data_IF_675678784681
#
_entry.id   IF_675678784681
#
_cell.length_a   1.000
_cell.length_b   1.000
_cell.length_c   1.000
_cell.angle_alpha   90.00
_cell.angle_beta   90.00
_cell.angle_gamma   90.00
#
_symmetry.space_group_name_H-M   'P 1'
#
loop_
_entity.id
_entity.type
_entity.pdbx_description
1 polymer ?
#
# COMPACT_ATOMS: atom_id res chain seq x y z
N UNK A 1 -15.46 -1.77 13.49
CA UNK A 1 -13.55 -1.16 13.23
C UNK A 1 -13.32 -1.74 11.83
N UNK A 2 -12.01 -1.04 11.70
CA UNK A 2 -11.77 -1.55 10.64
C UNK A 2 -10.42 -1.98 10.58
N UNK A 3 -9.99 -2.65 9.80
CA UNK A 3 -9.11 -3.99 9.65
C UNK A 3 -8.53 -4.07 8.13
N UNK A 4 -7.14 -4.35 7.90
CA UNK A 4 -6.12 -4.68 6.89
C UNK A 4 -5.97 -6.16 6.55
N UNK A 5 -5.83 -7.03 5.59
CA UNK A 5 -5.13 -7.70 5.10
C UNK A 5 -4.35 -7.46 3.68
N UNK A 6 -3.32 -7.94 3.71
CA UNK A 6 -2.20 -8.14 2.75
C UNK A 6 -1.92 -9.24 2.18
N UNK A 7 -1.82 -9.37 0.74
CA UNK A 7 -1.63 -10.89 0.43
C UNK A 7 -0.97 -10.69 -1.29
N UNK A 8 -0.72 -11.50 -1.82
CA UNK A 8 -0.14 -11.62 -3.35
C UNK A 8 -1.35 -12.18 -4.01
N UNK A 9 -1.68 -12.00 -5.45
CA UNK A 9 -2.61 -12.72 -6.01
C UNK A 9 -2.33 -13.14 -7.46
N UNK A 10 -2.16 -13.86 -7.47
CA UNK A 10 -1.79 -14.16 -9.89
C UNK A 10 -2.53 -13.82 -10.33
N UNK A 11 -2.03 -13.12 -11.46
CA UNK A 11 -2.95 -12.35 -12.49
C UNK A 11 -2.58 -12.36 -13.78
N UNK A 12 -3.96 -12.97 -14.86
CA UNK A 12 -3.16 -13.20 -15.93
C UNK A 12 -2.36 -11.91 -16.98
N UNK A 13 -1.78 -12.31 -18.01
CA UNK A 13 -0.63 -11.46 -18.68
C UNK A 13 -1.54 -10.33 -19.23
N UNK A 14 -2.68 -10.23 -19.66
CA UNK A 14 -3.33 -9.00 -19.60
C UNK A 14 -4.08 -8.28 -19.04
N UNK A 15 -4.74 -8.93 -17.43
CA UNK A 15 -4.45 -7.92 -16.40
C UNK A 15 -3.15 -7.74 -15.72
N UNK A 16 -1.83 -8.05 -15.98
CA UNK A 16 -0.90 -7.57 -15.28
C UNK A 16 -0.52 -6.52 -16.62
N UNK A 17 -0.82 -6.35 -17.34
CA UNK A 17 -0.52 -5.27 -18.68
C UNK A 17 -1.79 -4.10 -18.05
N UNK A 18 -2.55 -4.52 -17.93
CA UNK A 18 -3.78 -3.19 -17.57
C UNK A 18 -3.34 -2.97 -16.00
N UNK A 19 -3.29 -3.39 -15.48
CA UNK A 19 -2.73 -3.13 -13.89
C UNK A 19 -1.26 -2.15 -14.11
N UNK A 20 -0.33 -2.61 -15.00
CA UNK A 20 0.43 -2.24 -15.12
C UNK A 20 0.48 -0.45 -15.85
N UNK A 21 -0.09 -0.53 -16.69
CA UNK A 21 -0.56 0.78 -17.08
C UNK A 21 -1.26 1.47 -16.29
N UNK A 22 -2.41 1.25 -15.92
CA UNK A 22 -3.21 1.79 -14.60
C UNK A 22 -1.67 2.46 -13.60
N UNK A 23 -1.04 1.83 -13.09
CA UNK A 23 0.18 2.01 -11.93
C UNK A 23 1.12 2.90 -12.66
N UNK A 24 1.16 2.68 -13.95
CA UNK A 24 1.79 3.93 -14.47
C UNK A 24 0.94 4.97 -14.82
N UNK A 25 0.14 5.14 -15.30
CA UNK A 25 -0.67 6.57 -15.22
C UNK A 25 -0.95 7.41 -14.17
N UNK A 26 -1.00 6.61 -12.82
CA UNK A 26 -0.84 7.00 -11.68
C UNK A 26 0.21 7.80 -11.09
N UNK A 27 1.36 7.48 -11.36
CA UNK A 27 2.40 7.70 -11.28
C UNK A 27 3.18 9.23 -12.17
N UNK A 28 2.38 9.18 -13.69
CA UNK A 28 2.38 10.34 -14.00
C UNK A 28 1.20 11.45 -14.07
N UNK A 29 0.45 10.93 -13.30
CA UNK A 29 -1.14 11.96 -13.32
C UNK A 29 -0.47 12.72 -11.91
N UNK A 30 0.51 11.48 -10.90
CA UNK A 30 1.01 12.32 -9.85
C UNK A 30 2.22 13.48 -9.86
N UNK A 31 2.86 13.03 -10.62
CA UNK A 31 4.05 13.67 -11.59
C UNK A 31 3.90 15.33 -12.15
N UNK A 32 2.47 14.88 -12.85
CA UNK A 32 1.66 16.58 -13.74
C UNK A 32 1.29 17.46 -12.17
N UNK A 33 0.30 16.66 -11.66
CA UNK A 33 0.05 17.22 -10.36
C UNK A 33 0.82 18.04 -8.85
N UNK A 34 1.88 17.55 -9.00
CA UNK A 34 2.96 17.61 -8.54
C UNK A 34 4.34 18.68 -9.19
N UNK A 35 4.44 18.80 -10.30
CA UNK A 35 4.56 19.65 -10.97
C UNK A 35 3.80 21.57 -10.87
N UNK A 36 2.71 20.70 -11.20
CA UNK A 36 2.16 22.35 -10.70
C UNK A 36 1.83 22.86 -9.49
N UNK A 37 2.04 22.49 -8.54
CA UNK A 37 2.20 22.17 -7.33
C UNK A 37 3.40 23.37 -6.87
N UNK A 38 4.56 22.72 -8.08
CA UNK A 38 5.62 23.37 -7.48
C UNK A 38 6.03 24.27 -8.19
N UNK A 39 5.49 24.51 -9.11
CA UNK A 39 5.60 25.74 -9.98
C UNK A 39 4.35 26.84 -9.95
N UNK A 40 3.22 26.35 -9.14
CA UNK A 40 2.02 27.27 -9.37
C UNK A 40 2.12 28.59 -9.34
N UNK A 41 3.23 29.89 -8.55
CA UNK A 41 3.36 30.90 -8.85
C UNK A 41 3.98 31.28 -10.18
N UNK A 42 4.37 30.73 -10.87
CA UNK A 42 5.20 30.74 -12.40
C UNK A 42 4.13 30.27 -13.04
N UNK A 43 3.22 29.72 -12.99
CA UNK A 43 1.50 29.55 -13.70
C UNK A 43 1.05 30.40 -13.98
N UNK A 44 0.87 31.78 -13.11
CA UNK A 44 0.07 32.73 -12.96
C UNK A 44 -1.36 32.12 -12.04
N UNK A 45 -1.23 30.95 -11.02
CA UNK A 45 -1.74 30.88 -10.65
C UNK A 45 -2.42 31.71 -9.63
N UNK A 46 -3.51 32.14 -9.21
CA UNK A 46 -3.79 33.20 -8.07
C UNK A 46 -3.75 32.35 -6.53
N UNK A 47 -4.56 30.83 -6.89
CA UNK A 47 -4.22 30.32 -5.28
C UNK A 47 -3.64 28.83 -5.63
N UNK A 48 -3.23 28.47 -4.64
CA UNK A 48 -2.58 27.01 -4.47
C UNK A 48 -3.17 26.17 -4.80
N UNK A 49 -2.78 24.69 -5.84
CA UNK A 49 -3.46 24.01 -6.50
C UNK A 49 -3.91 23.08 -5.48
N UNK A 50 -5.00 22.76 -4.69
CA UNK A 50 -4.79 21.95 -3.94
C UNK A 50 -5.80 20.60 -4.44
N UNK A 51 -6.46 19.70 -3.88
CA UNK A 51 -6.42 18.17 -4.59
C UNK A 51 -8.39 18.30 -4.96
N UNK A 52 -8.87 19.05 -4.67
CA UNK A 52 -10.24 19.59 -5.04
C UNK A 52 -10.24 20.42 -6.63
N UNK A 53 -9.35 21.19 -6.45
CA UNK A 53 -9.02 22.13 -8.23
C UNK A 53 -8.23 20.77 -9.02
N UNK A 54 -7.38 20.16 -8.55
CA UNK A 54 -6.54 19.54 -9.49
C UNK A 54 -7.32 18.42 -10.07
N UNK A 55 -8.29 17.31 -9.08
CA UNK A 55 -9.34 16.74 -9.93
C UNK A 55 -10.05 16.95 -10.49
N UNK A 56 -10.44 18.50 -10.74
CA UNK A 56 -11.48 18.99 -11.76
C UNK A 56 -11.05 19.60 -12.76
N UNK A 57 -9.79 19.94 -12.78
CA UNK A 57 -8.86 20.61 -13.47
C UNK A 57 -7.84 19.13 -14.60
N UNK A 58 -7.69 18.50 -13.84
CA UNK A 58 -7.11 17.31 -14.84
C UNK A 58 -8.04 16.59 -15.35
N UNK A 59 -9.36 16.25 -15.24
CA UNK A 59 -10.31 15.61 -15.77
C UNK A 59 -10.42 15.16 -16.97
N UNK A 60 -9.82 16.12 -17.57
CA UNK A 60 -9.54 15.87 -19.38
C UNK A 60 -8.92 15.15 -19.91
N UNK A 61 -7.56 15.31 -19.33
CA UNK A 61 -6.42 14.96 -19.48
C UNK A 61 -5.92 13.52 -19.35
N UNK A 62 -5.08 12.94 -20.32
CA UNK A 62 -4.72 11.78 -20.85
C UNK A 62 -4.48 10.92 -19.66
N UNK A 63 -3.43 11.27 -18.59
CA UNK A 63 -3.37 10.32 -17.45
C UNK A 63 -3.88 10.20 -16.69
N UNK A 64 -5.13 10.51 -16.20
CA UNK A 64 -6.41 10.98 -15.50
C UNK A 64 -7.63 10.21 -16.05
N UNK A 65 -7.85 10.53 -17.47
CA UNK A 65 -8.89 8.94 -18.21
C UNK A 65 -8.05 7.55 -18.24
N UNK A 66 -6.86 7.56 -18.00
CA UNK A 66 -6.45 6.18 -18.24
C UNK A 66 -6.65 5.27 -16.45
N UNK A 67 -7.78 5.85 -15.60
CA UNK A 67 -7.87 5.51 -14.03
C UNK A 67 -9.52 5.79 -14.11
N UNK A 68 -10.15 4.84 -13.17
CA UNK A 68 -11.05 4.98 -12.85
C UNK A 68 -11.19 6.09 -12.28
N UNK A 69 -12.32 6.77 -12.21
CA UNK A 69 -12.41 8.55 -11.81
C UNK A 69 -11.56 8.67 -10.66
N UNK A 70 -12.19 7.72 -8.93
CA UNK A 70 -12.14 7.58 -8.01
C UNK A 70 -10.86 7.50 -7.92
N UNK A 71 -9.75 6.23 -8.55
CA UNK A 71 -8.39 6.10 -8.25
C UNK A 71 -7.89 7.74 -8.91
N UNK A 72 -8.05 8.11 -9.50
CA UNK A 72 -7.42 8.90 -10.02
C UNK A 72 -7.37 10.09 -8.89
N UNK A 73 -8.86 10.46 -8.49
CA UNK A 73 -9.04 11.47 -7.22
C UNK A 73 -8.19 11.14 -6.13
N UNK A 74 -7.98 9.91 -6.22
CA UNK A 74 -7.38 9.38 -4.70
C UNK A 74 -5.92 9.26 -4.90
N UNK A 75 -5.32 9.55 -6.56
CA UNK A 75 -3.82 9.88 -6.70
C UNK A 75 -3.24 11.48 -6.26
N UNK A 76 -3.96 12.08 -6.96
CA UNK A 76 -4.83 13.50 -6.11
C UNK A 76 -4.62 13.94 -4.62
N UNK A 77 -5.39 13.23 -4.17
CA UNK A 77 -5.90 13.48 -2.70
C UNK A 77 -4.42 12.61 -1.94
N UNK A 78 -3.99 11.72 -2.14
CA UNK A 78 -2.62 11.38 -1.49
C UNK A 78 -1.47 12.29 -2.22
N UNK A 79 -1.23 13.12 -3.06
CA UNK A 79 -0.57 14.23 -3.15
C UNK A 79 -0.80 15.21 -2.45
N UNK A 80 -1.97 15.61 -1.54
CA UNK A 80 -2.31 16.55 -0.95
C UNK A 80 -1.63 16.62 0.58
N UNK A 81 -2.06 15.06 0.73
CA UNK A 81 -2.02 14.88 2.09
C UNK A 81 -0.51 15.04 1.83
N UNK A 82 1.04 14.24 1.10
CA UNK A 82 2.11 14.38 1.30
C UNK A 82 2.50 16.10 1.12
N UNK A 83 1.85 17.03 0.38
CA UNK A 83 2.69 18.22 0.79
C UNK A 83 2.25 18.92 2.27
N UNK A 84 0.49 18.68 2.41
CA UNK A 84 0.48 18.64 3.47
C UNK A 84 1.42 18.74 4.83
N UNK A 85 1.64 16.91 4.97
CA UNK A 85 3.08 16.84 5.68
C UNK A 85 4.19 17.58 5.68
N UNK A 86 4.40 18.11 4.47
CA UNK A 86 6.11 18.70 4.01
C UNK A 86 6.13 20.10 4.68
N UNK A 87 4.18 20.52 4.83
CA UNK A 87 4.35 21.80 5.43
C UNK A 87 4.23 21.85 7.08
N UNK A 88 3.79 20.71 7.67
CA UNK A 88 3.48 20.34 8.68
C UNK A 88 5.30 20.39 9.28
N UNK A 89 5.54 19.35 8.99
CA UNK A 89 6.99 19.00 9.15
C UNK A 89 7.83 20.70 9.38
N UNK A 90 7.90 21.36 8.07
CA UNK A 90 8.35 22.60 7.72
C UNK A 90 8.04 23.88 8.80
N UNK A 91 6.98 23.40 9.67
CA UNK A 91 6.47 24.67 10.70
C UNK A 91 6.98 23.48 12.14
N UNK A 92 6.98 22.61 12.02
CA UNK A 92 7.10 21.97 13.64
C UNK A 92 8.91 22.00 13.73
N UNK A 93 9.75 22.54 12.75
CA UNK A 93 10.73 22.42 13.07
C UNK A 93 11.87 21.03 13.39
N UNK A 94 11.10 19.98 13.66
CA UNK A 94 11.58 18.63 13.68
C UNK A 94 13.08 18.14 12.71
N UNK A 95 12.67 18.71 11.70
CA UNK A 95 13.74 18.52 10.54
C UNK A 95 14.52 19.48 10.10
N UNK A 96 15.34 19.33 10.20
CA UNK A 96 16.29 20.69 9.71
C UNK A 96 16.03 21.06 8.05
N UNK A 97 15.85 20.41 7.45
CA UNK A 97 15.72 20.19 5.98
C UNK A 97 14.69 19.58 5.31
N UNK A 98 13.26 19.97 5.59
CA UNK A 98 12.09 18.93 4.89
C UNK A 98 12.56 19.07 3.32
N UNK A 99 11.86 18.06 2.62
CA UNK A 99 12.13 17.85 1.38
C UNK A 99 10.48 17.88 0.99
N UNK A 100 10.18 18.75 -0.40
CA UNK A 100 8.88 18.34 -1.01
C UNK A 100 8.60 17.26 -1.36
N UNK A 101 7.74 17.03 -1.69
CA UNK A 101 7.00 15.94 -2.46
C UNK A 101 7.62 15.60 -3.72
N UNK A 102 8.75 14.25 -3.92
CA UNK A 102 9.47 13.93 -5.10
C UNK A 102 8.35 13.28 -6.46
N UNK A 103 8.76 13.88 -7.53
CA UNK A 103 8.49 13.13 -8.42
C UNK A 103 8.81 11.86 -8.21
N UNK A 104 7.93 11.01 -9.07
CA UNK A 104 7.82 9.55 -9.10
C UNK A 104 8.18 8.97 -10.52
N UNK A 105 9.50 8.38 -10.32
CA UNK A 105 10.51 7.71 -11.44
C UNK A 105 9.69 6.28 -11.93
N UNK A 106 9.31 5.46 -10.99
CA UNK A 106 8.68 4.03 -11.15
C UNK A 106 6.86 4.12 -10.97
N UNK A 107 6.23 2.89 -11.07
CA UNK A 107 5.00 2.99 -11.01
C UNK A 107 4.43 2.97 -9.95
N UNK A 108 2.99 3.19 -9.60
CA UNK A 108 2.83 3.55 -7.76
C UNK A 108 1.62 3.30 -7.80
N UNK A 109 1.41 2.02 -6.80
CA UNK A 109 0.55 1.16 -6.47
C UNK A 109 -1.29 2.41 -7.07
N UNK A 110 -2.00 1.44 -7.16
CA UNK A 110 -3.18 2.21 -7.67
C UNK A 110 -4.14 2.07 -6.25
N UNK A 111 -5.21 2.70 -6.27
CA UNK A 111 -6.12 2.54 -4.79
C UNK A 111 -7.82 2.93 -5.09
N UNK A 112 -8.37 1.38 -5.65
CA UNK A 112 -9.58 1.86 -5.52
C UNK A 112 -10.17 2.04 -4.46
N UNK A 113 -11.84 2.86 -4.13
CA UNK A 113 -12.30 3.39 -2.82
C UNK A 113 -13.49 2.02 -3.67
N UNK A 114 -14.29 1.92 -2.17
CA UNK A 114 -15.57 1.36 -2.07
C UNK A 114 -16.55 1.31 -3.11
N UNK A 115 -16.98 2.55 -3.61
CA UNK A 115 -17.60 2.24 -5.26
C UNK A 115 -17.48 2.25 -6.37
N UNK A 116 -16.06 1.93 -6.13
CA UNK A 116 -15.13 1.23 -7.59
C UNK A 116 -14.96 0.09 -7.01
N UNK A 117 -15.96 -1.20 -6.22
CA UNK A 117 -15.39 -2.09 -5.59
C UNK A 117 -16.82 -2.82 -5.51
N UNK A 118 -16.80 -4.28 -6.30
CA UNK A 118 -18.41 -5.19 -6.28
C UNK A 118 -17.77 -6.12 -5.33
N UNK A 119 -18.37 -6.26 -4.22
CA UNK A 119 -17.80 -7.75 -3.70
C UNK A 119 -19.13 -8.38 -3.01
N UNK A 120 -19.67 -9.81 -3.59
CA UNK A 120 -20.44 -10.49 -2.76
C UNK A 120 -19.44 -11.44 -2.18
N UNK A 121 -20.30 -11.27 -1.00
CA UNK A 121 -19.35 -11.85 0.50
C UNK A 121 -19.04 -12.91 0.25
N UNK A 122 -19.78 -14.01 0.34
CA UNK A 122 -19.33 -15.27 0.16
C UNK A 122 -18.89 -15.69 -1.12
N UNK A 123 -18.33 -14.81 -1.71
CA UNK A 123 -17.56 -15.29 -3.13
C UNK A 123 -15.77 -14.99 -2.83
N UNK A 124 -14.97 -15.57 -3.79
CA UNK A 124 -13.92 -14.92 -3.84
C UNK A 124 -13.50 -13.88 -4.48
N UNK A 125 -14.23 -13.85 -5.23
CA UNK A 125 -14.20 -12.60 -6.21
C UNK A 125 -14.80 -11.04 -5.57
N UNK A 126 -13.85 -10.25 -6.39
CA UNK A 126 -14.09 -9.17 -6.59
C UNK A 126 -14.26 -8.06 -7.84
N UNK A 127 -15.00 -7.26 -8.26
CA UNK A 127 -15.56 -6.79 -9.65
C UNK A 127 -14.69 -5.22 -9.23
N UNK A 128 -13.73 -4.66 -10.22
CA UNK A 128 -13.44 -3.78 -10.02
C UNK A 128 -13.66 -2.89 -11.24
N UNK A 129 -14.35 -1.08 -11.17
CA UNK A 129 -14.49 -0.79 -12.17
C UNK A 129 -12.96 0.05 -13.26
N UNK A 130 -13.13 -0.19 -14.52
CA UNK A 130 -12.11 0.20 -15.66
C UNK A 130 -12.62 1.63 -15.86
N UNK A 131 -12.04 1.98 -16.82
CA UNK A 131 -11.89 3.67 -17.09
C UNK A 131 -12.40 2.69 -19.18
N UNK A 132 -13.51 3.95 -19.42
CA UNK A 132 -13.98 3.76 -20.68
C UNK A 132 -12.80 3.44 -21.74
N UNK A 133 -11.38 4.48 -21.73
CA UNK A 133 -10.51 4.33 -22.44
C UNK A 133 -9.48 2.90 -22.56
N UNK A 134 -9.56 2.39 -21.58
CA UNK A 134 -8.92 1.21 -20.84
C UNK A 134 -9.89 -0.35 -21.45
N UNK A 135 -11.11 0.01 -21.39
CA UNK A 135 -12.07 -1.10 -21.71
C UNK A 135 -11.78 -1.21 -23.37
N UNK A 136 -11.99 -0.27 -23.65
CA UNK A 136 -11.69 0.12 -25.42
C UNK A 136 -10.57 -0.98 -25.72
N UNK A 137 -9.15 -0.32 -25.33
CA UNK A 137 -8.31 -0.69 -25.18
C UNK A 137 -8.04 -2.57 -25.12
N UNK A 138 -8.59 -3.03 -24.24
CA UNK A 138 -9.35 -4.29 -23.66
C UNK A 138 -9.37 -5.25 -25.15
N UNK A 139 -10.52 -4.65 -25.35
CA UNK A 139 -11.64 -4.71 -26.95
C UNK A 139 -10.56 -4.98 -27.88
N UNK A 140 -9.85 -3.77 -28.60
CA UNK A 140 -9.57 -4.00 -29.32
C UNK A 140 -7.93 -4.67 -29.45
N UNK A 141 -7.71 -4.52 -28.38
CA UNK A 141 -6.38 -5.63 -28.26
C UNK A 141 -6.06 -7.13 -27.70
N UNK A 142 -6.90 -7.31 -27.17
CA UNK A 142 -6.93 -8.53 -26.63
C UNK A 142 -8.25 -9.45 -26.55
N UNK A 143 -9.74 -8.84 -27.52
CA UNK A 143 -10.79 -9.40 -28.27
C UNK A 143 -11.51 -9.84 -26.74
N UNK A 144 -10.98 -8.93 -25.43
CA UNK A 144 -11.78 -9.18 -24.01
C UNK A 144 -12.85 -8.13 -24.21
N UNK A 145 -14.18 -8.93 -23.93
CA UNK A 145 -15.45 -7.40 -24.11
C UNK A 145 -15.74 -7.29 -22.31
N UNK A 146 -14.75 -7.86 -21.26
CA UNK A 146 -15.52 -7.50 -19.72
C UNK A 146 -15.30 -6.06 -19.87
N UNK A 147 -16.55 -6.04 -19.17
CA UNK A 147 -16.50 -4.26 -18.64
C UNK A 147 -15.77 -3.84 -17.17
N UNK A 148 -14.93 -4.71 -16.24
CA UNK A 148 -14.32 -4.92 -15.36
C UNK A 148 -13.65 -5.44 -15.19
N UNK A 149 -12.80 -5.27 -14.25
CA UNK A 149 -11.14 -6.31 -13.92
C UNK A 149 -11.62 -6.72 -12.70
N UNK A 150 -11.37 -7.99 -12.75
CA UNK A 150 -12.51 -9.68 -12.14
C UNK A 150 -10.42 -9.72 -10.53
N UNK A 151 -10.74 -9.45 -9.66
CA UNK A 151 -9.52 -10.14 -9.02
C UNK A 151 -10.10 -11.57 -8.40
N UNK A 152 -9.74 -12.20 -8.13
CA UNK A 152 -10.38 -13.63 -7.10
C UNK A 152 -8.86 -14.12 -6.13
N UNK A 153 -9.25 -13.89 -5.04
CA UNK A 153 -8.91 -14.66 -3.60
C UNK A 153 -9.25 -15.33 -2.79
N UNK A 154 -9.07 -16.29 -1.78
CA UNK A 154 -9.77 -16.79 -0.56
C UNK A 154 -9.66 -15.12 0.07
N UNK A 155 -8.50 -13.99 0.22
CA UNK A 155 -8.96 -12.85 1.32
C UNK A 155 -10.23 -12.46 1.41
N UNK A 156 -11.04 -12.45 0.08
CA UNK A 156 -12.18 -11.47 0.13
C UNK A 156 -13.14 -12.48 0.53
N UNK A 157 -13.45 -13.97 1.11
CA UNK A 157 -14.32 -14.26 1.58
C UNK A 157 -14.62 -13.94 2.93
N UNK A 158 -15.90 -13.91 3.19
CA UNK A 158 -16.56 -13.30 4.91
C UNK A 158 -15.87 -11.74 4.82
N UNK A 159 -15.79 -11.32 3.98
CA UNK A 159 -15.67 -9.95 4.00
C UNK A 159 -16.87 -9.07 3.66
N UNK A 160 -17.64 -8.56 4.91
CA UNK A 160 -18.74 -7.69 4.80
C UNK A 160 -18.55 -6.34 3.59
N UNK A 161 -17.79 -5.68 3.77
CA UNK A 161 -17.79 -4.26 3.00
C UNK A 161 -15.78 -3.67 3.34
N UNK A 162 -15.72 -4.19 1.99
CA UNK A 162 -14.65 -3.76 1.36
C UNK A 162 -14.76 -2.12 1.25
N UNK A 163 -13.76 -1.27 1.67
CA UNK A 163 -13.63 0.50 1.77
C UNK A 163 -12.44 0.77 0.91
N UNK A 164 -11.94 -0.30 0.59
CA UNK A 164 -10.74 0.22 0.29
C UNK A 164 -9.45 -1.14 -0.45
N UNK A 165 -9.22 -1.24 -1.84
CA UNK A 165 -8.08 -1.70 -2.52
C UNK A 165 -7.22 -1.37 -2.99
N UNK A 166 -5.96 -1.81 -2.51
CA UNK A 166 -4.84 -1.22 -3.28
C UNK A 166 -3.88 -2.28 -3.87
N UNK A 167 -3.56 -1.98 -5.25
CA UNK A 167 -3.46 -2.75 -5.90
C UNK A 167 -1.53 -2.05 -6.31
N UNK A 168 -0.43 -3.35 -6.01
CA UNK A 168 0.55 -3.11 -6.43
C UNK A 168 1.22 -3.14 -7.90
N UNK A 169 1.57 -2.46 -8.67
CA UNK A 169 2.48 -2.75 -9.81
C UNK A 169 2.96 -4.44 -9.93
N UNK A 170 2.40 -5.07 -11.30
CA UNK A 170 2.66 -6.34 -11.08
C UNK A 170 4.11 -6.90 -11.15
N UNK A 171 4.53 -7.82 -10.78
CA UNK A 171 5.93 -8.54 -10.78
C UNK A 171 5.72 -9.69 -10.81
N UNK A 172 6.59 -10.33 -11.98
CA UNK A 172 6.57 -11.85 -12.18
C UNK A 172 5.20 -12.45 -11.93
N UNK A 173 3.89 -11.84 -13.05
CA UNK A 173 3.08 -12.22 -13.13
C UNK A 173 1.94 -12.42 -11.65
N UNK A 174 2.01 -11.60 -10.82
CA UNK A 174 1.45 -11.47 -9.15
C UNK A 174 1.20 -10.07 -8.81
N UNK A 175 0.53 -9.86 -8.35
CA UNK A 175 0.70 -8.34 -7.75
C UNK A 175 0.27 -8.55 -5.93
N UNK A 176 0.79 -7.26 -5.56
CA UNK A 176 0.22 -7.30 -4.35
C UNK A 176 -0.41 -7.03 -3.86
N UNK A 177 -1.55 -6.95 -3.17
CA UNK A 177 -2.55 -6.29 -2.66
C UNK A 177 -2.96 -6.30 -1.10
N UNK A 178 -3.67 -4.94 -1.10
CA UNK A 178 -3.92 -4.56 0.67
C UNK A 178 -5.22 -4.11 0.33
N UNK A 179 -6.20 -4.95 0.84
CA UNK A 179 -7.73 -4.85 1.45
C UNK A 179 -7.73 -4.53 2.65
N UNK A 180 -8.78 -3.16 2.83
CA UNK A 180 -8.98 -2.54 4.10
C UNK A 180 -10.62 -3.08 4.00
N UNK A 181 -11.45 -3.32 4.88
CA UNK A 181 -12.73 -3.76 4.70
C UNK A 181 -13.16 -2.98 6.51
N UNK A 182 -14.40 -3.25 6.55
CA UNK A 182 -15.22 -2.92 7.76
C UNK A 182 -15.43 -4.62 8.74
N UNK A 183 -15.51 -4.03 9.66
CA UNK A 183 -16.11 -5.47 10.67
C UNK A 183 -16.92 -4.87 11.41
N UNK A 184 -17.96 -5.72 12.02
CA UNK A 184 -18.69 -4.87 13.31
C UNK A 184 -17.96 -4.91 14.11
N UNK A 185 -18.37 -3.91 15.07
CA UNK A 185 -17.55 -3.86 16.68
C UNK A 185 -17.39 -4.93 17.15
N UNK A 186 -17.02 -5.42 17.91
CA UNK A 186 -17.08 -6.79 19.17
C UNK A 186 -18.00 -6.31 19.93
N UNK A 187 -18.74 -6.76 20.45
CA UNK A 187 -19.60 -6.57 22.11
C UNK A 187 -17.91 -6.50 22.83
N UNK A 188 -18.01 -5.96 23.83
CA UNK A 188 -17.11 -5.31 25.13
C UNK A 188 -17.41 -6.79 25.43
N UNK A 189 -16.03 -7.11 26.39
CA UNK A 189 -16.04 -8.51 26.76
C UNK A 189 -16.53 -7.52 28.48
N UNK A 190 -17.48 -8.83 28.93
CA UNK A 190 -18.21 -8.25 30.02
C UNK A 190 -17.07 -8.40 31.19
N UNK A 191 -16.63 -7.45 31.88
CA UNK A 191 -15.82 -6.80 32.98
C UNK A 191 -16.14 -7.72 33.99
N UNK A 192 -15.83 -8.74 34.05
CA UNK A 192 -15.51 -10.02 35.06
C UNK A 192 -14.25 -9.63 36.11
N UNK A 193 -14.05 -8.41 36.29
CA UNK A 193 -13.06 -8.53 37.12
C UNK A 193 -11.66 -8.73 37.35
N UNK A 194 -11.20 -9.56 35.72
CA UNK A 194 -10.18 -10.22 35.84
C UNK A 194 -9.30 -9.34 35.09
N UNK A 195 -8.03 -8.81 35.38
CA UNK A 195 -7.22 -8.67 34.48
C UNK A 195 -5.67 -9.15 34.53
N UNK A 196 -5.77 -9.09 33.04
CA UNK A 196 -3.73 -9.64 33.01
C UNK A 196 -3.12 -8.24 32.48
N UNK A 197 -2.44 -8.32 33.32
CA UNK A 197 -1.13 -7.09 33.46
C UNK A 197 0.43 -7.46 32.88
N UNK A 198 0.46 -6.83 31.71
CA UNK A 198 1.97 -7.42 30.77
C UNK A 198 2.40 -6.42 30.62
N UNK A 199 3.97 -6.98 31.47
CA UNK A 199 5.23 -5.86 31.01
C UNK A 199 6.16 -6.28 29.98
N UNK A 200 6.31 -5.82 29.13
CA UNK A 200 7.19 -5.89 27.77
C UNK A 200 8.77 -5.72 28.27
N UNK A 201 9.00 -6.37 27.89
CA UNK A 201 10.85 -6.79 28.14
C UNK A 201 12.01 -7.23 27.02
N UNK A 202 12.83 -6.64 27.30
CA UNK A 202 14.04 -7.32 26.64
C UNK A 202 14.59 -8.90 26.55
N UNK A 203 14.79 -9.11 27.59
CA UNK A 203 15.11 -10.51 27.86
C UNK A 203 14.05 -11.42 27.81
N UNK A 204 12.90 -11.03 28.47
CA UNK A 204 11.45 -11.76 28.70
C UNK A 204 10.79 -10.61 27.47
N UNK A 205 10.04 -11.69 26.56
CA UNK A 205 9.10 -10.79 25.24
C UNK A 205 8.19 -10.01 26.29
N UNK A 206 7.54 -11.05 27.32
CA UNK A 206 6.35 -10.41 27.86
C UNK A 206 6.65 -11.06 29.50
N UNK A 207 6.25 -10.04 30.62
CA UNK A 207 5.84 -11.33 31.76
C UNK A 207 4.54 -10.47 32.11
N UNK A 208 3.81 -11.73 32.26
CA UNK A 208 2.63 -11.26 32.96
C UNK A 208 1.81 -11.77 33.94
N UNK A 209 1.28 -11.54 35.12
CA UNK A 209 0.30 -11.15 35.81
C UNK A 209 -1.62 -11.27 35.68
N UNK A 210 -1.79 -12.41 36.05
CA UNK A 210 -2.95 -12.95 36.09
C UNK A 210 -3.83 -12.40 37.24
N UNK A 211 -4.96 -11.35 37.38
CA UNK A 211 -5.45 -11.25 38.94
C UNK A 211 -6.31 -12.50 38.96
N UNK A 212 -6.78 -13.21 38.38
CA UNK A 212 -7.87 -14.14 39.00
C UNK A 212 -7.48 -15.28 39.42
N UNK A 213 -6.15 -15.85 39.07
CA UNK A 213 -5.59 -16.80 40.30
C UNK A 213 -3.98 -16.35 41.13
N UNK A 214 -3.56 -15.17 40.37
CA UNK A 214 -2.26 -14.19 41.21
C UNK A 214 -1.17 -14.98 40.38
N UNK A 215 -1.49 -15.70 39.89
CA UNK A 215 -0.17 -16.15 38.63
C UNK A 215 0.80 -14.86 37.75
N UNK A 216 1.92 -15.25 38.08
CA UNK A 216 2.95 -14.94 37.21
C UNK A 216 3.72 -15.82 36.27
N UNK A 217 3.40 -15.91 35.11
CA UNK A 217 4.19 -16.26 33.86
C UNK A 217 4.77 -15.71 32.83
N UNK A 218 5.99 -16.33 32.17
CA UNK A 218 6.88 -15.49 31.47
C UNK A 218 6.66 -16.20 29.82
N UNK A 219 6.52 -15.47 28.60
CA UNK A 219 6.00 -15.61 27.30
C UNK A 219 7.62 -15.37 26.68
N UNK A 220 8.10 -15.87 25.67
CA UNK A 220 9.29 -15.52 25.26
C UNK A 220 10.28 -15.36 26.16
N UNK A 221 11.21 -16.34 26.72
CA UNK A 221 12.30 -15.79 27.92
C UNK A 221 14.04 -16.07 26.77
N UNK A 222 13.19 -17.05 25.88
CA UNK A 222 14.70 -17.41 25.17
C UNK A 222 14.81 -16.21 23.71
N UNK A 223 13.53 -15.17 23.68
CA UNK A 223 13.26 -14.70 22.54
C UNK A 223 15.08 -13.44 21.64
N UNK A 224 15.71 -13.32 22.92
CA UNK A 224 16.63 -12.35 23.14
C UNK A 224 18.14 -13.28 22.51
N UNK A 225 18.29 -14.40 22.83
CA UNK A 225 18.98 -15.44 22.19
C UNK A 225 18.85 -15.57 21.27
N UNK A 226 17.68 -16.13 20.62
CA UNK A 226 17.13 -16.81 19.16
C UNK A 226 17.82 -15.18 18.32
N UNK A 227 17.14 -14.26 18.78
CA UNK A 227 17.59 -13.09 17.76
C UNK A 227 19.25 -12.75 17.50
N UNK A 228 19.52 -12.92 18.76
CA UNK A 228 21.39 -13.25 18.42
C UNK A 228 21.79 -14.20 17.41
N UNK A 229 21.22 -15.52 18.25
CA UNK A 229 21.63 -16.07 16.93
C UNK A 229 21.49 -16.24 15.18
N UNK A 230 20.22 -15.62 15.11
CA UNK A 230 20.27 -15.49 13.83
C UNK A 230 20.60 -14.27 12.93
N UNK A 231 20.74 -13.32 13.91
CA UNK A 231 21.91 -12.11 13.26
C UNK A 231 22.93 -12.81 13.28
N UNK A 232 23.98 -13.62 13.89
CA UNK A 232 25.02 -14.09 13.81
C UNK A 232 25.20 -15.01 12.76
N UNK A 233 24.22 -16.06 12.54
CA UNK A 233 23.35 -16.52 11.31
C UNK A 233 23.74 -16.00 10.07
N UNK A 234 22.78 -15.00 9.62
CA UNK A 234 22.46 -13.82 8.76
C UNK A 234 23.93 -13.28 8.80
N UNK A 235 24.49 -12.83 9.09
CA UNK A 235 25.98 -11.86 9.03
C UNK A 235 26.96 -13.24 8.63
N UNK A 236 27.27 -14.57 9.15
CA UNK A 236 28.07 -15.02 8.25
C UNK A 236 27.73 -15.60 7.02
N UNK A 237 26.27 -15.87 6.54
CA UNK A 237 26.09 -15.94 5.52
C UNK A 237 26.18 -15.00 4.73
N UNK A 238 25.76 -14.06 4.80
CA UNK A 238 26.38 -12.58 4.63
C UNK A 238 27.32 -12.41 4.10
N UNK A 239 28.49 -12.42 4.84
CA UNK A 239 29.30 -12.67 4.54
C UNK A 239 30.28 -13.21 3.61
N UNK A 240 29.83 -14.58 3.46
CA UNK A 240 30.44 -16.16 2.90
C UNK A 240 29.76 -15.39 1.05
N UNK A 241 28.23 -14.67 1.31
CA UNK A 241 28.10 -14.43 -0.34
C UNK A 241 28.78 -13.43 -0.63
N UNK A 242 29.22 -12.40 0.00
CA UNK A 242 29.74 -10.59 -0.11
C UNK A 242 31.27 -11.56 -0.74
N UNK A 243 31.66 -12.79 0.01
CA UNK A 243 33.05 -12.91 -0.37
C UNK A 243 33.33 -13.80 -1.60
N UNK A 244 31.98 -14.70 -1.96
CA UNK A 244 31.78 -15.28 -3.55
C UNK A 244 31.45 -14.11 -4.50
N UNK A 245 30.99 -13.08 -4.43
CA UNK A 245 30.62 -11.81 -5.27
C UNK A 245 31.86 -11.36 -5.65
N UNK A 246 32.76 -10.68 -4.33
CA UNK A 246 33.96 -9.80 -4.68
C UNK A 246 35.05 -10.51 -5.42
N UNK A 247 35.17 -12.31 -5.02
CA UNK A 247 35.81 -13.11 -5.53
C UNK A 247 35.67 -13.25 -7.60
N UNK A 248 34.17 -12.81 -7.42
CA UNK A 248 33.64 -12.87 -9.33
C UNK A 248 34.29 -11.32 -9.72
N UNK A 249 34.61 -10.30 -8.48
CA UNK A 249 34.78 -9.23 -9.06
C UNK A 249 33.77 -7.98 -8.87
N UNK A 250 33.08 -8.52 -8.45
CA UNK A 250 31.53 -7.37 -8.00
C UNK A 250 32.04 -6.06 -7.50
N UNK A 251 32.37 -5.18 -7.72
CA UNK A 251 32.30 -4.25 -6.58
C UNK A 251 31.69 -3.65 -5.47
N UNK A 252 30.48 -4.02 -5.74
CA UNK A 252 29.41 -3.87 -4.31
C UNK A 252 29.06 -4.91 -4.46
N UNK A 253 28.72 -5.90 -3.95
CA UNK A 253 27.96 -7.32 -3.28
C UNK A 253 26.80 -6.68 -2.44
N UNK A 254 25.84 -7.47 -3.18
CA UNK A 254 24.27 -7.68 -2.74
C UNK A 254 23.80 -8.86 -1.97
N UNK A 255 22.87 -8.71 -1.32
CA UNK A 255 21.89 -9.70 -0.80
C UNK A 255 20.52 -10.60 -1.47
N UNK A 256 20.21 -9.41 -2.54
CA UNK A 256 20.19 -9.90 -3.82
C UNK A 256 20.53 -10.15 -4.73
N UNK A 257 19.50 -11.25 -5.21
CA UNK A 257 19.76 -12.59 -6.68
C UNK A 257 19.52 -11.19 -7.96
#
# INVERSE_FOLDING_TARGET
>A
MLLSKKTSIKVSREYANLIGHMCYAASKLWNVCNYERQHYKETGMAQYPDWYYQKKAHKKDLWYKQLPSQTAQEVCRLLDKAWKSFYALKRSGGIETPRPPRFKQESIPITYMQMGIVHERDTDRVRLSLPKTLKKYMEETYQIHENFLYLENKIFRGMDQIKQLRIYPPEKGSCKIIVVYEVPDQEELPQNGHELSIDLGLHNLMTCYDSENGNTFILGRKYLGLERYFHKEIARVQAQWYGQQSGKGVKHPTTSK
#
